data_IF_138047024461
#
_entry.id   IF_138047024461
#
_cell.length_a   1.000
_cell.length_b   1.000
_cell.length_c   1.000
_cell.angle_alpha   90.00
_cell.angle_beta   90.00
_cell.angle_gamma   90.00
#
_symmetry.space_group_name_H-M   'P 1'
#
loop_
_entity.id
_entity.type
_entity.pdbx_description
1 polymer ?
#
# COMPACT_ATOMS: atom_id res chain seq x y z
N UNK A 1 10.37 -7.89 -23.60
CA UNK A 1 10.47 -8.25 -22.54
C UNK A 1 9.53 -7.98 -21.41
N UNK A 2 9.19 -8.84 -20.99
CA UNK A 2 8.00 -8.94 -20.10
C UNK A 2 8.86 -9.05 -18.90
N UNK A 3 8.64 -8.39 -17.94
CA UNK A 3 8.95 -8.12 -16.51
C UNK A 3 8.11 -9.57 -15.81
N UNK A 4 8.89 -10.32 -14.85
CA UNK A 4 8.23 -10.99 -14.25
C UNK A 4 7.78 -10.48 -13.16
N UNK A 5 6.01 -10.62 -13.27
CA UNK A 5 5.55 -9.59 -12.22
C UNK A 5 5.86 -9.99 -10.74
N UNK A 6 6.03 -10.50 -10.23
CA UNK A 6 6.38 -11.38 -8.53
C UNK A 6 7.57 -10.18 -7.89
N UNK A 7 7.50 -9.66 -6.96
CA UNK A 7 7.69 -10.32 -5.92
C UNK A 7 6.28 -9.35 -4.61
N UNK A 8 5.22 -9.86 -4.45
CA UNK A 8 4.22 -9.83 -3.48
C UNK A 8 4.64 -10.43 -2.14
N UNK A 9 6.33 -10.94 -2.12
CA UNK A 9 7.01 -11.88 -1.20
C UNK A 9 8.68 -11.50 -0.82
N UNK A 10 8.38 -10.32 -0.88
CA UNK A 10 9.73 -9.49 -0.16
C UNK A 10 9.50 -10.00 1.43
N UNK A 11 10.67 -9.63 1.85
CA UNK A 11 10.75 -10.20 3.35
C UNK A 11 9.93 -8.77 3.93
N UNK A 12 10.67 -7.50 3.29
CA UNK A 12 10.20 -6.48 3.75
C UNK A 12 8.60 -6.14 4.01
N UNK A 13 8.23 -7.24 2.42
CA UNK A 13 6.24 -6.72 2.57
C UNK A 13 5.77 -7.40 3.28
N UNK A 14 6.40 -8.79 3.55
CA UNK A 14 6.03 -9.46 5.07
C UNK A 14 5.78 -8.74 6.09
N UNK A 15 7.12 -8.52 6.49
CA UNK A 15 7.19 -7.98 7.41
C UNK A 15 5.90 -6.48 8.12
N UNK A 16 6.13 -5.60 6.94
CA UNK A 16 5.14 -4.33 6.96
C UNK A 16 3.43 -5.19 7.02
N UNK A 17 2.79 -6.54 6.14
CA UNK A 17 1.86 -6.77 6.16
C UNK A 17 1.32 -7.31 7.57
N UNK A 18 2.54 -8.26 8.21
CA UNK A 18 2.40 -8.68 9.47
C UNK A 18 2.67 -7.24 10.62
N UNK A 19 2.87 -6.46 10.51
CA UNK A 19 3.08 -5.40 11.67
C UNK A 19 1.66 -4.10 11.60
N UNK A 20 1.03 -4.45 10.18
CA UNK A 20 -0.04 -3.63 9.83
C UNK A 20 -1.25 -4.72 9.75
N UNK A 21 -1.04 -5.84 10.32
CA UNK A 21 -2.12 -7.00 10.39
C UNK A 21 -3.02 -6.94 8.68
N UNK A 22 -2.61 -6.87 7.29
CA UNK A 22 -2.90 -6.51 6.42
C UNK A 22 -3.52 -5.60 6.37
N UNK A 23 -3.79 -4.58 7.03
CA UNK A 23 -4.47 -3.17 6.71
C UNK A 23 -4.04 -2.43 6.46
N UNK A 24 -4.58 -1.39 5.94
CA UNK A 24 -4.36 0.23 5.04
C UNK A 24 -3.76 0.94 6.27
N UNK A 25 -2.47 1.25 6.09
CA UNK A 25 -1.92 2.65 7.01
C UNK A 25 -3.27 3.45 6.58
N UNK A 26 -3.23 4.30 5.66
CA UNK A 26 -4.04 5.86 5.09
C UNK A 26 -5.43 5.64 5.53
N UNK A 27 -6.21 4.20 5.54
CA UNK A 27 -8.17 4.21 5.48
C UNK A 27 -7.94 2.68 6.38
N UNK A 28 -6.91 2.20 7.37
CA UNK A 28 -7.56 1.39 8.26
C UNK A 28 -8.36 0.43 7.75
N UNK A 29 -8.60 -0.15 6.73
CA UNK A 29 -9.44 -0.98 6.01
C UNK A 29 -8.11 -2.56 5.48
N UNK A 30 -8.84 -3.36 5.71
CA UNK A 30 -8.39 -4.83 5.44
C UNK A 30 -7.87 -4.72 3.32
N UNK A 31 -6.88 -5.19 3.00
CA UNK A 31 -6.00 -5.19 1.73
C UNK A 31 -6.48 -6.42 1.59
N UNK A 32 -6.95 -6.99 0.17
CA UNK A 32 -6.15 -7.90 -0.74
C UNK A 32 -4.97 -8.36 -1.01
N UNK A 33 -4.31 -9.70 -0.47
CA UNK A 33 -2.79 -10.08 -0.91
C UNK A 33 -2.93 -10.58 -2.25
N UNK A 34 -3.92 -11.07 -2.86
CA UNK A 34 -4.16 -11.94 -3.72
C UNK A 34 -5.23 -11.22 -4.93
N UNK A 35 -5.15 -11.23 -6.23
CA UNK A 35 -5.89 -10.65 -7.26
C UNK A 35 -6.95 -11.53 -7.37
N UNK A 36 -7.18 -12.93 -6.75
CA UNK A 36 -8.10 -13.78 -6.97
C UNK A 36 -9.10 -13.45 -5.45
N UNK A 37 -8.53 -12.31 -4.50
CA UNK A 37 -9.35 -12.32 -3.34
C UNK A 37 -10.86 -10.96 -3.81
N UNK A 38 -10.09 -10.65 -4.88
CA UNK A 38 -11.38 -9.63 -5.24
C UNK A 38 -12.45 -9.99 -6.68
N UNK A 39 -13.55 -9.54 -6.71
CA UNK A 39 -14.17 -10.12 -7.65
C UNK A 39 -13.83 -9.41 -9.50
N UNK A 40 -13.13 -8.34 -9.22
CA UNK A 40 -12.66 -7.72 -10.58
C UNK A 40 -11.26 -7.67 -10.47
N UNK A 41 -10.63 -7.34 -11.73
CA UNK A 41 -9.51 -7.16 -11.82
C UNK A 41 -9.31 -5.42 -11.84
N UNK A 42 -10.05 -4.55 -12.06
CA UNK A 42 -10.01 -3.48 -12.07
C UNK A 42 -10.31 -2.85 -10.82
N UNK A 43 -10.79 -3.95 -9.60
CA UNK A 43 -10.57 -3.55 -8.09
C UNK A 43 -9.08 -3.88 -7.39
N UNK A 44 -8.65 -5.14 -8.05
CA UNK A 44 -7.31 -5.14 -8.37
C UNK A 44 -6.57 -4.21 -8.01
N UNK A 45 -6.39 -3.54 -9.42
CA UNK A 45 -5.42 -2.07 -9.36
C UNK A 45 -5.77 -0.77 -8.45
N UNK A 46 -7.32 -1.13 -8.12
CA UNK A 46 -7.06 0.04 -6.80
C UNK A 46 -6.83 -0.01 -5.87
N UNK A 47 -7.31 -1.58 -5.17
CA UNK A 47 -7.12 -2.14 -3.35
C UNK A 47 -5.73 -3.00 -3.03
N UNK A 48 -4.99 -3.67 -4.57
CA UNK A 48 -3.76 -4.02 -4.49
C UNK A 48 -2.94 -2.93 -3.18
N UNK A 49 -1.87 -3.61 -2.59
CA UNK A 49 -1.39 -3.37 -1.68
C UNK A 49 0.27 -2.54 -2.17
N UNK A 50 0.71 -1.69 -2.08
CA UNK A 50 1.56 -0.74 -2.46
C UNK A 50 2.56 0.13 -1.40
N UNK A 51 3.89 -0.38 -1.82
CA UNK A 51 4.23 1.19 -0.75
C UNK A 51 4.41 2.40 -0.84
N UNK A 52 4.25 2.76 0.71
CA UNK A 52 3.68 3.69 0.62
C UNK A 52 4.89 4.54 1.61
N UNK A 53 5.61 5.75 1.17
CA UNK A 53 6.60 6.25 1.78
C UNK A 53 5.64 7.25 2.69
N UNK A 54 5.83 7.38 4.14
CA UNK A 54 5.23 8.54 5.36
C UNK A 54 5.70 9.97 4.75
N UNK A 55 6.93 9.83 5.03
CA UNK A 55 7.71 11.19 4.27
C UNK A 55 8.00 10.90 2.89
N UNK A 56 7.40 11.60 2.12
CA UNK A 56 7.51 11.63 0.68
C UNK A 56 8.79 11.63 0.37
N UNK A 57 9.83 11.53 -0.19
CA UNK A 57 10.53 11.01 -0.72
C UNK A 57 11.11 12.95 -1.53
N UNK A 58 9.92 13.45 -2.57
CA UNK A 58 9.93 14.57 -2.51
C UNK A 58 10.25 15.59 -1.37
N UNK A 59 9.87 15.72 0.01
CA UNK A 59 9.99 15.90 1.31
C UNK A 59 11.36 16.25 1.96
N UNK A 60 12.18 14.88 1.10
CA UNK A 60 13.32 14.88 2.00
C UNK A 60 13.33 13.61 2.85
N UNK A 61 11.97 12.33 2.29
CA UNK A 61 12.05 11.41 3.25
C UNK A 61 13.18 10.71 2.65
N UNK A 62 13.55 9.42 3.67
CA UNK A 62 14.57 8.04 3.55
C UNK A 62 13.91 7.34 2.95
N UNK A 63 14.35 6.08 1.97
CA UNK A 63 13.99 5.29 1.30
C UNK A 63 14.03 3.86 2.28
N UNK A 64 14.29 4.37 3.87
CA UNK A 64 14.34 3.24 4.75
C UNK A 64 12.80 2.36 4.88
N UNK A 65 13.36 0.80 5.70
CA UNK A 65 11.50 0.25 6.13
C UNK A 65 10.98 1.19 6.77
N UNK A 66 11.46 1.72 7.84
CA UNK A 66 10.73 2.62 8.98
C UNK A 66 10.07 3.35 8.11
N UNK A 67 10.58 4.10 7.24
CA UNK A 67 9.56 5.26 6.12
C UNK A 67 8.78 4.61 4.94
N UNK A 68 8.68 3.12 4.94
CA UNK A 68 7.57 2.38 4.15
C UNK A 68 6.57 2.26 5.23
N UNK A 69 5.54 1.73 4.31
CA UNK A 69 3.93 1.39 4.68
C UNK A 69 3.38 0.62 3.19
N UNK A 70 2.39 -0.28 3.83
CA UNK A 70 1.81 -0.85 2.64
C UNK A 70 0.15 -0.14 2.57
N UNK A 71 -0.05 0.50 1.71
CA UNK A 71 -1.88 1.17 1.48
C UNK A 71 -1.99 1.18 0.17
N UNK A 72 -3.16 0.68 -0.09
CA UNK A 72 -3.92 0.88 -1.38
C UNK A 72 -3.66 1.56 -2.37
N UNK A 73 -3.29 0.88 -3.82
CA UNK A 73 -2.99 1.79 -4.63
C UNK A 73 -3.63 3.29 -4.94
N UNK A 74 -5.17 2.79 -4.35
CA UNK A 74 -6.05 4.14 -4.37
C UNK A 74 -5.75 5.37 -3.47
N UNK A 75 -5.20 4.99 -2.01
CA UNK A 75 -5.25 5.77 -1.05
C UNK A 75 -3.99 6.68 -1.37
N UNK A 76 -2.98 5.58 -1.76
CA UNK A 76 -1.54 6.24 -1.88
C UNK A 76 -1.76 7.00 -3.19
N UNK A 77 -2.38 6.92 -4.14
CA UNK A 77 -2.41 8.05 -5.14
C UNK A 77 -3.66 9.06 -5.05
N UNK A 78 -4.79 9.28 -4.02
CA UNK A 78 -5.46 10.47 -3.45
C UNK A 78 -4.26 10.97 -2.74
N UNK A 79 -3.15 10.71 -1.59
CA UNK A 79 -2.44 10.74 -0.38
C UNK A 79 -1.44 11.67 -1.57
N UNK A 80 -0.72 11.53 -2.52
CA UNK A 80 -0.20 11.72 -3.83
C UNK A 80 -0.40 13.30 -4.35
N UNK A 81 -1.88 13.30 -4.40
CA UNK A 81 -3.03 13.88 -5.12
C UNK A 81 -3.25 15.65 -3.81
N UNK A 82 -2.70 15.31 -2.68
CA UNK A 82 -2.81 16.42 -1.56
C UNK A 82 -4.08 16.06 -0.49
N UNK A 83 -4.68 15.08 -1.24
CA UNK A 83 -6.09 14.77 -0.53
C UNK A 83 -6.42 13.44 0.43
N UNK A 84 -5.92 13.71 0.97
CA UNK A 84 -5.57 12.78 2.62
C UNK A 84 -6.99 12.72 3.61
N UNK A 85 -8.03 12.04 3.06
CA UNK A 85 -8.77 11.96 4.06
C UNK A 85 -8.46 11.40 5.38
N UNK A 86 -8.96 11.76 6.04
CA UNK A 86 -8.38 10.95 7.36
C UNK A 86 -8.70 9.71 7.95
N UNK A 87 -8.30 9.02 8.81
CA UNK A 87 -8.94 8.03 8.90
C UNK A 87 -10.11 8.28 9.57
N UNK A 88 -11.41 7.86 9.49
CA UNK A 88 -12.53 7.43 10.02
C UNK A 88 -12.51 6.62 10.90
N UNK A 89 -11.66 7.33 12.17
CA UNK A 89 -11.51 6.16 13.54
C UNK A 89 -13.02 5.83 14.16
N UNK A 90 -13.10 4.99 14.43
CA UNK A 90 -14.31 4.47 14.83
C UNK A 90 -14.12 4.14 16.72
#
# INVERSE_FOLDING_TARGET
MSQPYAPTETPLFKALWEAQEGRCALCGQSMPSNRYDVAHSTLWKHQRPTYDHIIAVARGGPDTADNLQLAHARCNKVKGMGHVRPPLRR
#
